data_IF_978479929626
#
_entry.id   IF_978479929626
#
_cell.length_a   1.000
_cell.length_b   1.000
_cell.length_c   1.000
_cell.angle_alpha   90.00
_cell.angle_beta   90.00
_cell.angle_gamma   90.00
#
_symmetry.space_group_name_H-M   'P 1'
#
loop_
_entity.id
_entity.type
_entity.pdbx_description
1 polymer ?
#
# COMPACT_ATOMS: atom_id res chain seq x y z
N UNK A 1 39.40 -30.20 45.62
CA UNK A 1 39.74 -29.34 44.51
C UNK A 1 39.38 -29.29 42.87
N UNK A 2 39.39 -30.38 42.46
CA UNK A 2 38.66 -30.79 41.14
C UNK A 2 37.17 -30.49 40.94
N UNK A 3 36.27 -30.18 41.81
CA UNK A 3 34.73 -30.06 41.52
C UNK A 3 34.99 -29.13 40.76
N UNK A 4 34.95 -27.71 41.77
CA UNK A 4 34.99 -26.32 41.51
C UNK A 4 35.40 -26.08 39.55
N UNK A 5 36.14 -26.51 39.04
CA UNK A 5 36.60 -26.07 37.73
C UNK A 5 35.58 -26.76 36.85
N UNK A 6 34.79 -27.57 36.85
CA UNK A 6 33.40 -28.30 36.17
C UNK A 6 31.82 -27.34 36.86
N UNK A 7 32.20 -26.67 37.43
CA UNK A 7 30.88 -25.91 37.83
C UNK A 7 30.90 -24.72 37.23
N UNK A 8 31.70 -23.83 36.99
CA UNK A 8 31.84 -22.50 36.11
C UNK A 8 31.37 -22.85 34.75
N UNK A 9 31.80 -23.60 33.71
CA UNK A 9 31.65 -23.67 32.62
C UNK A 9 29.86 -24.22 32.50
N UNK A 10 29.49 -25.18 33.53
CA UNK A 10 28.13 -25.38 33.48
C UNK A 10 27.27 -24.21 34.04
N UNK A 11 27.15 -23.02 34.87
CA UNK A 11 26.83 -22.47 35.24
C UNK A 11 27.33 -20.90 34.07
N UNK A 12 28.16 -21.20 33.20
CA UNK A 12 28.05 -19.91 32.19
C UNK A 12 27.44 -20.32 30.78
N UNK A 13 27.18 -21.71 30.66
CA UNK A 13 26.06 -22.48 30.15
C UNK A 13 24.94 -22.85 29.86
N UNK A 14 24.37 -22.88 31.18
CA UNK A 14 23.05 -22.07 32.03
C UNK A 14 22.84 -20.34 31.67
N UNK A 15 23.65 -19.63 32.35
CA UNK A 15 23.60 -18.57 31.53
C UNK A 15 23.58 -18.14 29.93
N UNK A 16 24.36 -18.41 29.37
CA UNK A 16 23.94 -18.43 27.97
C UNK A 16 22.72 -18.75 27.72
N UNK A 17 22.03 -19.79 27.61
CA UNK A 17 20.98 -20.84 27.36
C UNK A 17 20.11 -19.78 28.05
N UNK A 18 20.00 -19.74 29.18
CA UNK A 18 18.93 -18.48 30.16
C UNK A 18 19.01 -17.00 29.08
N UNK A 19 19.94 -16.72 28.98
CA UNK A 19 19.96 -15.59 28.01
C UNK A 19 19.39 -15.65 26.26
N UNK A 20 19.50 -16.88 25.94
CA UNK A 20 19.45 -17.11 24.46
C UNK A 20 17.32 -17.72 24.90
N UNK A 21 17.60 -18.20 25.87
CA UNK A 21 15.29 -18.32 26.08
C UNK A 21 14.93 -17.30 26.38
N UNK A 22 15.37 -16.27 27.10
CA UNK A 22 14.89 -15.02 27.32
C UNK A 22 14.79 -14.14 26.34
N UNK A 23 16.27 -13.99 25.50
CA UNK A 23 16.14 -13.29 24.39
C UNK A 23 15.06 -13.64 23.20
N UNK A 24 14.42 -15.19 23.39
CA UNK A 24 13.39 -15.11 22.72
C UNK A 24 12.00 -14.87 22.76
N UNK A 25 11.88 -15.06 24.34
CA UNK A 25 10.48 -14.21 24.94
C UNK A 25 10.31 -13.23 24.53
N UNK A 26 11.40 -12.45 24.60
CA UNK A 26 10.97 -10.98 24.31
C UNK A 26 10.45 -10.65 23.19
N UNK A 27 10.56 -11.29 21.98
CA UNK A 27 9.71 -11.37 20.67
C UNK A 27 8.62 -11.58 20.42
N UNK A 28 8.15 -11.66 21.50
CA UNK A 28 6.35 -12.21 21.18
C UNK A 28 6.03 -10.73 20.68
N UNK A 29 5.76 -11.00 19.11
CA UNK A 29 5.34 -9.49 18.46
C UNK A 29 4.13 -8.92 18.71
N UNK A 30 4.09 -7.72 19.32
CA UNK A 30 2.92 -6.80 19.27
C UNK A 30 2.44 -7.37 18.00
N UNK A 31 1.75 -8.18 17.80
CA UNK A 31 0.78 -8.38 16.14
C UNK A 31 -0.74 -7.57 16.48
N UNK A 32 -0.16 -6.49 17.12
CA UNK A 32 -1.47 -5.51 17.00
C UNK A 32 -1.21 -4.40 16.42
N UNK A 33 -0.68 -4.56 15.57
CA UNK A 33 -0.83 -3.52 14.42
C UNK A 33 -1.97 -3.86 13.07
N UNK A 34 -3.08 -4.00 13.40
CA UNK A 34 -4.14 -3.47 12.69
C UNK A 34 -4.16 -2.85 12.48
N UNK A 35 -3.91 -1.73 11.34
CA UNK A 35 -4.54 -0.75 11.59
C UNK A 35 -5.91 -0.25 11.40
N UNK A 36 -6.34 1.13 12.36
CA UNK A 36 -7.33 1.08 13.10
C UNK A 36 -8.71 1.22 12.25
N UNK A 37 -8.33 1.78 11.01
CA UNK A 37 -8.92 2.02 9.93
C UNK A 37 -8.57 1.10 8.38
N UNK A 38 -9.96 1.00 7.99
CA UNK A 38 -9.84 0.22 6.62
C UNK A 38 -9.45 1.21 5.48
N UNK A 39 -8.96 1.17 4.40
CA UNK A 39 -8.97 2.05 3.33
C UNK A 39 -9.25 1.55 2.12
N UNK A 40 -9.73 2.59 1.21
CA UNK A 40 -10.60 2.62 0.27
C UNK A 40 -9.98 3.41 -0.82
N UNK A 41 -9.54 2.92 -1.95
CA UNK A 41 -8.85 4.37 -2.69
C UNK A 41 -9.87 3.75 -4.45
N UNK A 42 -10.32 4.95 -4.44
CA UNK A 42 -11.72 4.93 -6.06
C UNK A 42 -11.25 5.81 -6.96
N UNK A 43 -11.01 5.30 -7.87
CA UNK A 43 -10.46 6.03 -9.29
C UNK A 43 -11.56 6.04 -10.16
N UNK A 44 -11.61 6.74 -11.03
CA UNK A 44 -12.44 6.70 -11.90
C UNK A 44 -11.68 7.34 -12.93
N UNK A 45 -12.04 6.55 -14.35
CA UNK A 45 -11.00 6.78 -15.65
C UNK A 45 -11.44 7.76 -16.08
N UNK A 46 -10.64 8.94 -16.48
CA UNK A 46 -11.04 9.86 -17.52
C UNK A 46 -12.07 11.20 -16.88
N UNK A 47 -11.95 10.88 -15.52
CA UNK A 47 -12.85 12.20 -14.82
C UNK A 47 -12.49 13.58 -14.62
N UNK A 48 -13.50 14.07 -15.10
CA UNK A 48 -13.47 15.77 -15.61
C UNK A 48 -13.67 16.27 -14.03
N UNK A 49 -13.13 17.05 -13.46
CA UNK A 49 -13.68 17.83 -12.19
C UNK A 49 -14.05 18.98 -12.61
N UNK A 50 -14.57 19.52 -13.95
CA UNK A 50 -15.21 20.43 -14.26
C UNK A 50 -16.30 20.07 -14.69
N UNK A 51 -16.89 18.50 -14.34
CA UNK A 51 -18.21 18.09 -14.60
C UNK A 51 -18.97 17.41 -13.57
N UNK A 52 -18.69 17.86 -12.25
CA UNK A 52 -18.74 17.62 -11.05
C UNK A 52 -19.45 18.72 -10.30
N UNK A 53 -20.74 18.57 -9.60
CA UNK A 53 -21.31 19.54 -8.99
C UNK A 53 -20.93 19.96 -7.69
N UNK A 54 -19.93 19.28 -7.14
CA UNK A 54 -19.06 19.29 -5.98
C UNK A 54 -18.14 20.56 -6.67
N UNK A 55 -17.61 20.68 -7.63
CA UNK A 55 -16.69 21.82 -7.99
C UNK A 55 -17.31 23.35 -9.12
N UNK A 56 -18.51 22.82 -8.61
CA UNK A 56 -19.62 24.16 -9.22
C UNK A 56 -20.32 23.82 -11.04
N UNK A 57 -20.39 22.48 -11.01
CA UNK A 57 -20.81 21.96 -12.07
C UNK A 57 -22.18 22.43 -12.32
N UNK A 58 -23.33 22.82 -12.88
CA UNK A 58 -24.56 22.99 -12.84
C UNK A 58 -25.50 21.94 -12.86
N UNK A 59 -25.18 21.17 -13.86
CA UNK A 59 -25.85 20.04 -14.19
C UNK A 59 -25.77 18.64 -13.14
N UNK A 60 -27.15 18.13 -12.91
CA UNK A 60 -27.17 17.05 -11.76
C UNK A 60 -26.48 15.77 -12.67
N UNK A 61 -25.27 15.52 -12.90
CA UNK A 61 -24.25 14.55 -13.18
C UNK A 61 -23.82 13.60 -12.19
N UNK A 62 -23.62 14.22 -11.47
CA UNK A 62 -22.39 13.57 -9.96
C UNK A 62 -23.49 13.42 -8.84
N UNK A 63 -24.58 13.48 -8.26
CA UNK A 63 -25.30 13.53 -7.42
C UNK A 63 -24.53 13.20 -5.94
N UNK A 64 -23.97 11.48 -6.28
CA UNK A 64 -23.59 10.60 -4.94
C UNK A 64 -21.94 11.29 -4.60
N UNK A 65 -21.48 12.10 -5.51
CA UNK A 65 -19.91 12.31 -5.44
C UNK A 65 -19.75 13.57 -5.06
N UNK A 66 -21.01 14.35 -5.17
CA UNK A 66 -21.56 15.77 -4.77
C UNK A 66 -21.85 15.78 -3.07
N UNK A 67 -22.67 14.76 -2.89
CA UNK A 67 -22.86 14.29 -0.90
C UNK A 67 -21.52 13.73 -0.76
N UNK A 68 -20.96 12.91 -1.21
CA UNK A 68 -19.82 12.37 -0.39
C UNK A 68 -18.74 13.40 -0.17
N UNK A 69 -18.71 14.47 -0.69
CA UNK A 69 -17.53 15.44 -0.79
C UNK A 69 -18.15 16.78 0.38
N UNK A 70 -19.35 16.61 0.67
CA UNK A 70 -20.36 17.59 1.42
C UNK A 70 -19.63 17.01 2.99
N UNK A 71 -19.26 15.85 3.50
CA UNK A 71 -18.74 14.61 4.38
C UNK A 71 -17.40 14.50 4.21
N UNK A 72 -16.87 15.15 3.18
CA UNK A 72 -14.85 14.73 2.95
C UNK A 72 -14.27 16.03 2.80
N UNK A 73 -13.22 15.65 3.09
CA UNK A 73 -12.26 17.13 2.83
C UNK A 73 -11.93 17.34 1.54
N UNK A 74 -12.41 17.94 0.94
CA UNK A 74 -12.08 18.47 -0.86
C UNK A 74 -10.97 18.79 -1.07
N UNK A 75 -10.26 18.78 -1.99
CA UNK A 75 -9.07 19.20 -2.59
C UNK A 75 -9.35 19.76 -4.04
N UNK A 76 -9.62 21.33 -3.84
CA UNK A 76 -9.72 22.03 -5.27
C UNK A 76 -8.40 21.87 -6.60
N UNK A 77 -7.46 21.85 -5.95
CA UNK A 77 -6.10 21.48 -6.86
C UNK A 77 -5.54 20.17 -6.49
N UNK A 78 -6.21 19.37 -7.00
CA UNK A 78 -5.11 17.69 -6.77
C UNK A 78 -4.78 17.19 -8.44
N UNK A 79 -3.72 17.57 -8.76
CA UNK A 79 -2.95 17.61 -9.93
C UNK A 79 -2.43 16.39 -10.09
N UNK A 80 -2.79 15.45 -11.79
CA UNK A 80 -2.08 14.23 -11.68
C UNK A 80 -0.52 14.85 -13.08
N UNK A 81 0.37 13.76 -12.18
CA UNK A 81 1.54 13.98 -12.84
C UNK A 81 1.70 13.52 -14.40
N UNK A 82 0.83 12.83 -14.78
CA UNK A 82 0.54 13.09 -16.46
C UNK A 82 -0.48 12.48 -16.75
N UNK A 83 -1.52 12.96 -18.04
CA UNK A 83 -2.35 12.55 -18.24
C UNK A 83 -2.96 11.29 -19.01
N UNK A 84 -1.82 9.66 -18.48
CA UNK A 84 -2.15 8.54 -18.83
C UNK A 84 -2.37 7.86 -17.72
N UNK A 85 -3.68 6.97 -18.27
CA UNK A 85 -4.07 5.80 -17.32
C UNK A 85 -2.81 5.39 -16.58
N UNK A 86 -2.35 4.25 -16.98
CA UNK A 86 -0.95 3.36 -16.53
C UNK A 86 -0.29 4.28 -16.15
N UNK A 87 1.05 5.20 -16.33
CA UNK A 87 1.55 6.30 -15.65
C UNK A 87 1.18 6.97 -14.48
N UNK A 88 -0.46 7.36 -14.07
CA UNK A 88 -0.89 8.20 -13.64
C UNK A 88 -1.29 6.74 -12.34
N UNK A 89 -1.73 6.05 -12.82
CA UNK A 89 -1.83 4.68 -11.13
C UNK A 89 -0.12 4.36 -10.91
N UNK A 90 0.26 4.20 -11.96
CA UNK A 90 2.15 3.99 -11.21
C UNK A 90 2.42 4.83 -10.48
N UNK A 91 2.34 6.59 -10.79
CA UNK A 91 2.54 7.65 -9.72
C UNK A 91 1.73 7.35 -8.82
N UNK A 92 0.41 6.82 -8.72
CA UNK A 92 -0.26 6.84 -7.66
C UNK A 92 0.05 6.07 -6.05
N UNK A 93 0.07 4.68 -6.91
CA UNK A 93 0.46 3.37 -5.91
C UNK A 93 1.84 3.78 -5.69
N UNK A 94 2.87 4.25 -6.04
CA UNK A 94 4.43 4.32 -6.15
C UNK A 94 4.64 5.53 -5.13
N UNK A 95 3.80 6.71 -5.42
CA UNK A 95 4.28 7.60 -4.93
C UNK A 95 5.61 8.25 -5.65
N UNK A 96 5.50 8.23 -6.92
CA UNK A 96 7.04 8.16 -7.58
C UNK A 96 6.22 9.02 -8.84
N UNK A 97 7.50 9.98 -9.22
CA UNK A 97 7.76 10.63 -10.29
C UNK A 97 7.33 9.66 -11.58
N UNK A 98 6.98 9.91 -13.07
CA UNK A 98 6.71 9.25 -13.92
C UNK A 98 8.31 8.78 -14.16
N UNK A 99 9.35 9.77 -14.38
CA UNK A 99 10.63 9.38 -14.41
C UNK A 99 11.26 8.48 -13.62
N UNK A 100 10.86 8.62 -11.94
CA UNK A 100 11.45 7.53 -11.27
C UNK A 100 10.60 6.10 -11.30
N UNK A 101 9.25 6.01 -11.51
CA UNK A 101 8.78 4.60 -11.78
C UNK A 101 9.34 3.76 -12.58
N UNK A 102 9.33 4.48 -14.34
CA UNK A 102 9.95 4.01 -15.60
C UNK A 102 8.68 3.86 -16.26
N UNK A 103 6.99 3.89 -16.03
CA UNK A 103 5.86 3.76 -17.00
C UNK A 103 5.93 4.79 -17.61
N UNK A 104 6.10 5.06 -18.96
CA UNK A 104 6.15 6.30 -19.40
C UNK A 104 4.87 6.60 -20.29
N UNK A 105 3.85 5.21 -20.57
CA UNK A 105 3.22 4.96 -21.26
C UNK A 105 1.77 4.10 -20.91
N UNK A 106 0.52 4.28 -21.80
CA UNK A 106 -0.01 3.11 -21.08
C UNK A 106 0.61 2.12 -22.11
N UNK A 107 0.54 0.58 -21.33
CA UNK A 107 1.06 -0.60 -22.16
C UNK A 107 2.35 -0.88 -21.18
N UNK A 108 3.16 0.28 -20.82
CA UNK A 108 3.97 -0.16 -19.94
C UNK A 108 4.24 -0.84 -18.92
N UNK A 109 4.93 -2.20 -18.21
CA UNK A 109 4.54 -2.67 -16.95
C UNK A 109 4.81 -1.71 -15.62
N UNK A 110 4.71 -1.66 -14.74
CA UNK A 110 5.22 -1.46 -13.75
C UNK A 110 6.05 -2.57 -13.39
N UNK A 111 7.68 -1.95 -13.29
CA UNK A 111 8.96 -2.55 -12.60
C UNK A 111 8.86 -3.05 -11.41
N UNK A 112 8.70 -4.51 -11.19
CA UNK A 112 8.73 -5.11 -9.58
C UNK A 112 9.45 -4.13 -8.66
N UNK A 113 10.56 -3.82 -9.04
CA UNK A 113 11.70 -2.88 -7.67
C UNK A 113 10.31 -1.69 -7.12
N UNK A 114 9.73 -1.46 -8.22
CA UNK A 114 9.18 -0.42 -7.29
C UNK A 114 7.85 -0.71 -6.44
N UNK A 115 8.31 -0.33 -4.84
CA UNK A 115 7.48 -0.89 -3.91
C UNK A 115 6.19 0.47 -4.12
N UNK A 116 5.08 -0.86 -4.22
CA UNK A 116 3.88 -0.14 -4.19
C UNK A 116 3.29 -0.14 -2.57
N UNK A 117 1.94 1.02 -2.15
CA UNK A 117 1.06 0.90 -1.30
C UNK A 117 0.49 -0.28 -1.22
N UNK A 118 0.28 -1.18 -2.17
CA UNK A 118 -0.63 -2.01 -2.10
C UNK A 118 0.31 -3.31 -0.79
N UNK A 119 1.50 -3.43 -1.27
CA UNK A 119 2.57 -4.05 -0.76
C UNK A 119 3.19 -3.51 0.76
N UNK A 120 3.39 -2.12 0.95
CA UNK A 120 3.58 -1.28 2.46
C UNK A 120 2.59 -1.65 3.16
N UNK A 121 1.29 -1.74 2.76
CA UNK A 121 -0.21 -2.09 3.19
C UNK A 121 -0.31 -3.85 3.69
N UNK A 122 0.34 -4.62 2.73
CA UNK A 122 -0.31 -5.75 2.97
C UNK A 122 1.32 -6.70 4.11
N UNK A 123 2.65 -5.50 3.98
CA UNK A 123 3.35 -6.08 4.96
C UNK A 123 3.33 -5.45 6.85
N UNK A 124 2.48 -4.23 6.43
CA UNK A 124 1.58 -4.03 7.56
C UNK A 124 0.14 -4.92 8.30
N UNK A 125 0.38 -5.86 7.59
CA UNK A 125 -1.13 -6.90 8.15
C UNK A 125 -2.20 -6.27 7.63
N UNK A 126 -2.53 -5.53 6.69
CA UNK A 126 -4.18 -5.65 5.87
C UNK A 126 -4.11 -6.60 4.79
N UNK A 127 -5.10 -7.22 4.44
CA UNK A 127 -5.54 -7.90 3.78
C UNK A 127 -5.91 -6.59 2.25
N UNK A 128 -5.20 -7.06 1.21
CA UNK A 128 -5.29 -6.48 -0.35
C UNK A 128 -6.05 -6.68 -1.18
N UNK A 129 -7.09 -5.89 -1.71
CA UNK A 129 -7.78 -5.98 -2.80
C UNK A 129 -7.84 -4.71 -3.78
N UNK A 130 -7.76 -5.67 -5.43
CA UNK A 130 -7.89 -4.50 -6.36
C UNK A 130 -8.89 -5.24 -7.67
N UNK A 131 -9.58 -3.94 -7.74
CA UNK A 131 -11.00 -4.54 -8.63
C UNK A 131 -11.08 -3.19 -9.76
N UNK A 132 -10.46 -4.05 -10.88
CA UNK A 132 -10.48 -2.74 -12.30
C UNK A 132 -11.71 -2.92 -13.33
N UNK A 133 -11.70 -1.93 -13.79
CA UNK A 133 -12.27 -1.81 -15.54
C UNK A 133 -11.73 -1.73 -16.44
N UNK A 134 -10.65 -0.82 -16.51
CA UNK A 134 -9.40 -0.58 -17.09
C UNK A 134 -8.79 -1.97 -17.71
N UNK A 135 -8.35 -1.81 -19.05
CA UNK A 135 -7.93 -2.94 -19.82
C UNK A 135 -6.02 -2.77 -19.34
N UNK A 136 -5.24 -1.33 -19.24
CA UNK A 136 -4.34 -0.51 -19.18
C UNK A 136 -3.87 -1.22 -17.59
N UNK A 137 -5.08 -1.41 -16.93
CA UNK A 137 -4.56 -1.67 -15.79
C UNK A 137 -4.21 -3.71 -15.06
N UNK A 138 -4.02 -4.14 -16.09
CA UNK A 138 -4.45 -5.65 -15.56
C UNK A 138 -3.50 -6.41 -15.41
N UNK A 139 -3.09 -7.51 -14.90
CA UNK A 139 -2.09 -8.33 -14.37
C UNK A 139 -0.96 -8.10 -15.13
N UNK A 140 -0.94 -8.28 -16.80
CA UNK A 140 -0.54 -7.95 -18.22
C UNK A 140 0.81 -7.00 -18.04
N UNK A 141 0.24 -6.12 -17.21
CA UNK A 141 0.96 -4.48 -17.06
C UNK A 141 1.54 -4.69 -15.56
N UNK A 142 0.97 -5.73 -14.32
CA UNK A 142 2.03 -5.53 -13.52
C UNK A 142 1.26 -4.32 -12.37
N UNK A 143 0.13 -4.29 -12.58
CA UNK A 143 -0.99 -3.34 -11.61
C UNK A 143 -1.08 -4.24 -10.39
N UNK A 144 -1.25 -5.26 -10.82
CA UNK A 144 -1.65 -6.45 -9.39
C UNK A 144 -0.38 -6.72 -8.07
N UNK A 145 0.62 -6.00 -8.67
CA UNK A 145 1.98 -5.83 -7.74
C UNK A 145 0.95 -5.57 -6.22
N UNK A 146 1.30 -6.77 -5.04
CA UNK A 146 1.11 -6.14 -3.84
C UNK A 146 -0.47 -6.27 -3.21
N UNK A 147 -0.91 -7.13 -4.14
CA UNK A 147 -2.94 -7.19 -3.77
C UNK A 147 -3.03 -8.92 -3.20
N UNK A 148 -3.57 -8.73 -2.52
CA UNK A 148 -4.07 -10.70 -2.46
C UNK A 148 -5.27 -10.95 -3.87
N UNK A 149 -5.77 -10.33 -3.67
CA UNK A 149 -6.97 -10.21 -4.88
C UNK A 149 -6.86 -9.57 -5.94
N UNK A 150 -7.09 -10.12 -7.39
CA UNK A 150 -7.01 -8.87 -8.01
C UNK A 150 -7.81 -9.41 -9.05
N UNK A 151 -8.76 -8.41 -9.80
CA UNK A 151 -9.64 -8.92 -10.39
C UNK A 151 -10.34 -8.07 -11.25
N UNK A 152 -10.61 -7.91 -12.93
CA UNK A 152 -11.41 -7.55 -14.00
C UNK A 152 -10.55 -7.80 -15.20
#
# INVERSE_FOLDING_TARGET
MRKIFFIIPLLIFAFIFYFSLSGKLSLKENNERKGKYNLLIITIDTLRADRLGCYGFRKNTSPAIDKFADESLLFENAIVQVPFTGPSHASLFTGKYVINHGVLSNGYKLPDENLTLAEILKDSGYTTGGFIASYILKEAYNFNQGFDVYRG
#
